data_IF_275944986158
#
_entry.id   IF_275944986158
#
_cell.length_a   1.000
_cell.length_b   1.000
_cell.length_c   1.000
_cell.angle_alpha   90.00
_cell.angle_beta   90.00
_cell.angle_gamma   90.00
#
_symmetry.space_group_name_H-M   'P 1'
#
loop_
_entity.id
_entity.type
_entity.pdbx_description
1 polymer ?
#
# COMPACT_ATOMS: atom_id res chain seq x y z
N UNK A 1 3.41 -16.08 -23.69
CA UNK A 1 4.28 -15.00 -22.32
C UNK A 1 4.45 -15.61 -21.25
N UNK A 2 5.86 -15.53 -21.06
CA UNK A 2 6.40 -16.16 -19.39
C UNK A 2 6.97 -14.35 -19.02
N UNK A 3 6.43 -14.60 -17.75
CA UNK A 3 6.87 -13.23 -17.10
C UNK A 3 7.78 -13.70 -15.46
N UNK A 4 8.44 -13.19 -14.83
CA UNK A 4 9.19 -13.06 -13.62
C UNK A 4 8.61 -12.22 -12.78
N UNK A 5 7.53 -12.17 -11.61
CA UNK A 5 7.43 -11.69 -10.74
C UNK A 5 8.32 -11.16 -9.59
N UNK A 6 8.70 -10.03 -9.01
CA UNK A 6 9.50 -9.89 -8.05
C UNK A 6 8.79 -9.69 -6.82
N UNK A 7 9.10 -9.84 -5.52
CA UNK A 7 7.93 -9.94 -4.06
C UNK A 7 9.55 -10.07 -3.21
N UNK A 8 9.45 -9.34 -2.25
CA UNK A 8 10.28 -9.34 -1.21
C UNK A 8 9.49 -8.83 0.30
N UNK A 9 8.95 -7.57 0.24
CA UNK A 9 7.93 -7.25 0.90
C UNK A 9 6.32 -7.26 0.90
N UNK A 10 5.52 -7.49 2.06
CA UNK A 10 4.36 -7.95 2.66
C UNK A 10 3.23 -7.20 1.78
N UNK A 11 3.52 -5.42 1.37
CA UNK A 11 2.55 -4.68 0.40
C UNK A 11 3.14 -5.37 -1.01
N UNK A 12 3.94 -5.70 -0.91
CA UNK A 12 4.22 -6.19 -2.50
C UNK A 12 3.67 -8.09 -2.89
N UNK A 13 3.86 -8.31 -1.82
CA UNK A 13 2.77 -9.86 -1.39
C UNK A 13 1.19 -9.68 -2.11
N UNK A 14 0.78 -8.67 -1.36
CA UNK A 14 -0.88 -8.27 -1.60
C UNK A 14 -0.83 -7.50 -2.83
N UNK A 15 -0.33 -6.85 -3.19
CA UNK A 15 -0.60 -6.31 -5.07
C UNK A 15 -0.47 -7.74 -5.72
N UNK A 16 0.53 -8.22 -5.81
CA UNK A 16 0.87 -9.35 -6.64
C UNK A 16 -0.19 -10.56 -6.63
N UNK A 17 -1.28 -10.41 -5.64
CA UNK A 17 -2.18 -10.97 -5.57
C UNK A 17 -3.23 -10.84 -6.54
N UNK A 18 -3.30 -9.10 -7.13
CA UNK A 18 -4.10 -8.58 -7.70
C UNK A 18 -3.67 -9.46 -9.19
N UNK A 19 -2.61 -9.45 -9.33
CA UNK A 19 -2.13 -9.94 -11.07
C UNK A 19 -2.01 -11.12 -11.29
N UNK A 20 -1.57 -12.14 -9.83
CA UNK A 20 -1.45 -13.47 -10.24
C UNK A 20 -3.04 -13.91 -10.44
N UNK A 21 -4.10 -13.85 -9.52
CA UNK A 21 -5.42 -13.79 -9.91
C UNK A 21 -5.91 -13.41 -11.21
N UNK A 22 -6.09 -12.31 -11.99
CA UNK A 22 -6.09 -11.69 -13.20
C UNK A 22 -5.36 -12.48 -14.45
N UNK A 23 -4.06 -13.25 -14.20
CA UNK A 23 -4.00 -14.14 -14.34
C UNK A 23 -4.40 -15.59 -14.64
N UNK A 24 -5.03 -16.08 -13.47
CA UNK A 24 -5.41 -17.49 -13.40
C UNK A 24 -6.54 -17.69 -14.28
N UNK A 25 -7.03 -16.35 -13.97
CA UNK A 25 -8.81 -15.96 -14.16
C UNK A 25 -9.09 -15.99 -15.95
N UNK A 26 -8.11 -15.30 -15.84
CA UNK A 26 -8.29 -14.59 -17.66
C UNK A 26 -7.40 -15.06 -18.36
N UNK A 27 -5.78 -15.02 -18.09
CA UNK A 27 -4.91 -15.13 -18.96
C UNK A 27 -3.69 -16.67 -18.98
N UNK A 28 -4.59 -17.47 -18.32
CA UNK A 28 -3.68 -18.64 -17.97
C UNK A 28 -3.21 -19.83 -19.46
N UNK A 29 -3.78 -19.42 -20.05
CA UNK A 29 -3.37 -20.04 -21.43
C UNK A 29 -2.36 -19.09 -22.13
N UNK A 30 -2.52 -17.76 -21.43
CA UNK A 30 -1.14 -16.43 -22.19
C UNK A 30 -0.06 -16.04 -21.96
N UNK A 31 -0.09 -16.36 -20.19
CA UNK A 31 0.52 -15.89 -19.25
C UNK A 31 0.96 -16.82 -18.75
N UNK A 32 2.48 -17.09 -18.35
CA UNK A 32 2.90 -18.09 -17.41
C UNK A 32 3.33 -17.28 -16.13
N UNK A 33 3.38 -17.17 -15.41
CA UNK A 33 4.24 -16.13 -14.43
C UNK A 33 4.81 -17.28 -12.76
N UNK A 34 6.22 -16.60 -13.02
CA UNK A 34 6.95 -17.47 -11.89
C UNK A 34 7.57 -15.92 -11.13
N UNK A 35 7.15 -16.73 -9.53
CA UNK A 35 6.79 -15.90 -8.41
C UNK A 35 8.41 -15.79 -7.92
N UNK A 36 9.47 -14.80 -7.48
CA UNK A 36 10.65 -14.77 -6.69
C UNK A 36 10.57 -13.85 -5.75
N UNK A 37 10.72 -14.77 -4.70
CA UNK A 37 10.75 -13.92 -3.56
C UNK A 37 12.07 -13.73 -3.11
N UNK A 38 12.48 -12.43 -2.72
CA UNK A 38 13.52 -12.11 -2.34
C UNK A 38 13.61 -12.41 -1.01
N UNK A 39 13.21 -12.27 -0.22
CA UNK A 39 13.46 -12.75 1.64
C UNK A 39 13.37 -11.30 1.93
N UNK A 40 13.38 -10.37 1.67
CA UNK A 40 13.72 -8.63 2.40
C UNK A 40 12.93 -8.61 3.43
N UNK A 41 12.18 -9.18 4.30
CA UNK A 41 11.16 -9.22 4.67
C UNK A 41 11.21 -10.58 5.41
N UNK A 42 11.70 -11.26 5.69
CA UNK A 42 11.37 -12.81 6.78
C UNK A 42 10.96 -12.76 7.71
N UNK A 43 10.29 -13.65 7.58
CA UNK A 43 9.20 -14.17 9.10
C UNK A 43 8.48 -15.15 8.08
N UNK A 44 8.95 -16.44 8.25
CA UNK A 44 8.21 -17.79 7.54
C UNK A 44 6.85 -17.77 7.99
N UNK A 45 6.35 -17.59 9.21
CA UNK A 45 4.89 -17.90 9.61
C UNK A 45 4.13 -16.90 9.15
N UNK A 46 4.27 -15.58 9.03
CA UNK A 46 3.89 -14.48 8.68
C UNK A 46 3.41 -14.31 6.68
N UNK A 47 5.03 -15.18 6.32
CA UNK A 47 4.43 -14.96 4.41
C UNK A 47 3.69 -16.36 4.11
N UNK A 48 3.74 -17.43 4.73
CA UNK A 48 3.01 -18.82 4.22
C UNK A 48 1.25 -18.82 4.64
N UNK A 49 1.43 -17.75 5.27
CA UNK A 49 -0.34 -17.36 5.81
C UNK A 49 -0.73 -16.38 4.78
N UNK A 50 -0.25 -15.24 4.68
CA UNK A 50 -0.27 -14.72 3.67
C UNK A 50 -0.36 -15.24 2.57
N UNK A 51 0.40 -16.01 1.60
CA UNK A 51 0.28 -16.66 0.52
C UNK A 51 -0.97 -17.51 0.37
N UNK A 52 -1.64 -18.09 1.81
CA UNK A 52 -2.23 -19.40 1.76
C UNK A 52 -4.07 -18.29 1.25
N UNK A 53 -4.24 -17.07 2.69
CA UNK A 53 -5.05 -16.50 2.46
C UNK A 53 -5.43 -15.32 1.51
N UNK A 54 -4.37 -14.84 1.14
CA UNK A 54 -4.61 -14.42 -0.69
C UNK A 54 -4.42 -15.18 -1.85
N UNK A 55 -4.94 -16.31 -1.72
CA UNK A 55 -4.87 -17.33 -2.58
C UNK A 55 -3.75 -17.39 -3.63
N UNK A 56 -2.52 -16.86 -3.20
CA UNK A 56 -1.26 -16.64 -4.15
C UNK A 56 -0.56 -18.09 -4.31
N UNK A 57 0.03 -18.39 -5.57
CA UNK A 57 1.19 -19.37 -5.53
C UNK A 57 2.28 -19.11 -4.73
N UNK A 58 2.58 -20.38 -4.51
CA UNK A 58 3.80 -20.30 -3.76
C UNK A 58 5.09 -19.93 -4.48
N UNK A 59 5.92 -19.06 -3.88
CA UNK A 59 7.08 -18.63 -4.87
C UNK A 59 7.83 -19.56 -5.33
N UNK A 60 8.31 -19.68 -6.81
CA UNK A 60 8.94 -20.61 -7.34
C UNK A 60 10.41 -19.92 -7.21
N UNK A 61 11.24 -19.50 -6.55
CA UNK A 61 12.11 -18.95 -6.18
C UNK A 61 12.07 -17.85 -4.78
N UNK A 62 12.79 -18.21 -3.43
CA UNK A 62 12.84 -18.13 -2.93
C UNK A 62 14.62 -17.59 -2.40
N UNK A 63 14.80 -16.30 -2.30
CA UNK A 63 16.47 -15.90 -2.74
C UNK A 63 17.26 -15.70 -1.26
N UNK A 64 16.39 -15.92 0.17
CA UNK A 64 16.41 -15.45 1.44
C UNK A 64 17.47 -14.77 1.93
N UNK A 65 17.24 -13.53 1.34
CA UNK A 65 18.73 -12.39 1.25
C UNK A 65 18.78 -12.08 2.84
N UNK A 66 17.25 -11.68 3.65
CA UNK A 66 17.15 -11.21 4.71
C UNK A 66 17.51 -9.93 5.19
N UNK A 67 17.19 -9.16 6.16
CA UNK A 67 17.48 -7.94 6.20
C UNK A 67 18.80 -7.31 6.66
N UNK A 68 19.24 -6.34 6.17
CA UNK A 68 20.84 -5.38 5.60
C UNK A 68 20.92 -3.97 5.75
N UNK A 69 22.08 -3.66 5.49
CA UNK A 69 22.25 -2.07 5.14
C UNK A 69 21.63 -2.49 3.44
N UNK A 70 21.07 -1.51 2.87
CA UNK A 70 20.70 -0.90 1.85
C UNK A 70 21.64 -1.39 0.83
N UNK A 71 22.90 -1.28 0.42
CA UNK A 71 23.95 -1.40 -0.57
C UNK A 71 23.87 -3.39 -0.75
N UNK A 72 24.37 -3.82 0.51
CA UNK A 72 24.68 -5.26 0.59
C UNK A 72 23.39 -6.15 0.60
N UNK A 73 22.00 -5.54 1.03
CA UNK A 73 20.87 -5.89 0.52
C UNK A 73 20.56 -6.23 -1.05
N UNK A 74 20.82 -5.20 -1.50
CA UNK A 74 20.46 -4.75 -2.85
C UNK A 74 21.22 -5.72 -3.94
N UNK A 75 22.44 -5.58 -3.37
CA UNK A 75 23.58 -6.44 -4.11
C UNK A 75 23.00 -7.67 -3.84
N UNK A 76 23.09 -8.24 -3.44
CA UNK A 76 22.05 -9.49 -2.92
C UNK A 76 21.06 -10.09 -3.57
N UNK A 77 20.06 -9.18 -3.63
CA UNK A 77 18.90 -9.38 -4.62
C UNK A 77 19.31 -9.72 -6.02
N UNK A 78 19.86 -8.67 -6.52
CA UNK A 78 20.11 -8.22 -7.81
C UNK A 78 21.16 -9.71 -8.26
N UNK A 79 21.89 -9.86 -7.90
CA UNK A 79 22.65 -11.19 -8.60
C UNK A 79 21.94 -12.41 -8.19
N UNK A 80 21.22 -13.07 -7.22
CA UNK A 80 20.08 -13.85 -7.15
C UNK A 80 19.15 -13.66 -8.09
N UNK A 81 18.52 -12.44 -8.54
CA UNK A 81 17.68 -12.06 -9.41
C UNK A 81 17.96 -12.38 -11.16
N UNK A 82 19.73 -12.02 -10.98
CA UNK A 82 20.46 -11.83 -12.61
C UNK A 82 20.32 -13.37 -12.32
N UNK A 83 20.72 -14.26 -11.93
CA UNK A 83 21.02 -15.66 -11.87
C UNK A 83 20.03 -16.42 -12.63
N UNK A 84 18.35 -16.09 -11.87
CA UNK A 84 17.12 -16.75 -12.15
C UNK A 84 17.15 -16.56 -13.33
N UNK A 85 17.28 -15.13 -14.07
CA UNK A 85 16.50 -14.36 -15.55
C UNK A 85 17.60 -14.90 -16.33
N UNK A 86 18.83 -15.30 -16.42
CA UNK A 86 19.41 -15.63 -16.74
C UNK A 86 19.42 -17.82 -17.30
N UNK A 87 18.77 -18.01 -16.29
CA UNK A 87 18.12 -19.45 -16.41
C UNK A 87 17.04 -20.22 -16.93
N UNK A 88 15.65 -18.71 -16.47
CA UNK A 88 14.85 -19.05 -16.67
C UNK A 88 14.48 -18.32 -18.15
N UNK A 89 14.79 -17.48 -18.82
CA UNK A 89 14.77 -16.12 -20.24
C UNK A 89 13.53 -15.93 -20.40
N UNK A 90 12.73 -14.94 -19.39
CA UNK A 90 11.87 -14.60 -19.25
C UNK A 90 11.30 -13.63 -19.98
N UNK A 91 10.29 -13.32 -20.84
CA UNK A 91 9.59 -12.10 -21.80
C UNK A 91 9.97 -10.91 -20.69
N UNK A 92 9.38 -11.28 -19.59
CA UNK A 92 9.66 -9.59 -18.92
C UNK A 92 9.91 -10.05 -17.63
N UNK A 93 10.04 -8.92 -16.43
CA UNK A 93 10.34 -8.85 -15.30
C UNK A 93 9.47 -7.91 -14.42
N UNK A 94 8.31 -8.44 -13.20
CA UNK A 94 7.67 -7.85 -13.52
C UNK A 94 7.73 -7.10 -11.80
N UNK A 95 7.67 -5.92 -11.65
CA UNK A 95 8.10 -5.21 -10.18
C UNK A 95 6.92 -4.22 -9.56
N UNK A 96 6.81 -4.28 -8.48
CA UNK A 96 5.66 -3.78 -7.58
C UNK A 96 6.40 -2.16 -6.75
N UNK A 97 6.20 -0.92 -7.13
CA UNK A 97 6.41 0.07 -6.04
C UNK A 97 7.64 0.80 -6.18
N UNK A 98 8.16 -0.01 -4.52
CA UNK A 98 9.49 0.55 -4.67
C UNK A 98 10.61 0.40 -3.54
N UNK A 99 10.25 -0.93 -3.31
CA UNK A 99 11.31 -1.53 -2.32
C UNK A 99 12.70 -1.55 -2.98
N UNK A 100 13.73 -2.18 -2.03
CA UNK A 100 14.91 -2.41 -2.33
C UNK A 100 14.72 -3.71 -3.54
N UNK A 101 13.52 -4.49 -2.98
CA UNK A 101 13.25 -5.88 -4.09
C UNK A 101 13.00 -5.27 -5.51
N UNK A 102 11.92 -3.71 -5.34
CA UNK A 102 12.00 -3.24 -7.15
C UNK A 102 13.15 -3.01 -7.61
N UNK A 103 13.98 -1.80 -7.26
CA UNK A 103 14.87 -1.28 -7.53
C UNK A 103 15.95 -2.60 -7.78
N UNK A 104 16.28 -3.77 -7.14
CA UNK A 104 17.12 -4.96 -7.64
C UNK A 104 16.74 -5.51 -8.44
N UNK A 105 15.47 -5.59 -8.86
CA UNK A 105 14.80 -6.19 -10.05
C UNK A 105 14.80 -5.72 -11.39
N UNK A 106 14.43 -4.38 -11.26
CA UNK A 106 14.47 -3.48 -12.57
C UNK A 106 15.65 -3.43 -12.74
N UNK A 107 17.12 -3.02 -12.34
CA UNK A 107 18.84 -3.26 -12.66
C UNK A 107 19.06 -4.24 -12.56
N UNK A 108 19.01 -5.31 -12.20
CA UNK A 108 19.12 -6.52 -12.98
C UNK A 108 18.80 -6.94 -14.17
N UNK A 109 17.21 -6.95 -14.46
CA UNK A 109 16.94 -7.01 -15.76
C UNK A 109 17.00 -6.45 -17.05
N UNK A 110 17.53 -4.87 -16.23
CA UNK A 110 17.51 -3.89 -17.04
C UNK A 110 18.92 -3.96 -18.06
N UNK A 111 19.89 -4.30 -16.99
CA UNK A 111 21.07 -4.67 -17.63
C UNK A 111 21.46 -5.60 -19.09
N UNK A 112 20.77 -6.72 -18.47
CA UNK A 112 20.53 -8.11 -19.54
C UNK A 112 19.35 -8.20 -20.58
N UNK A 113 18.92 -6.79 -20.41
CA UNK A 113 17.41 -6.68 -21.92
C UNK A 113 16.36 -7.39 -21.40
N UNK A 114 16.02 -8.05 -20.65
CA UNK A 114 14.97 -8.35 -19.98
C UNK A 114 14.09 -6.76 -20.25
N UNK A 115 12.89 -6.99 -20.56
CA UNK A 115 11.91 -5.84 -20.43
C UNK A 115 11.37 -5.71 -19.00
N UNK A 116 11.26 -4.73 -18.49
CA UNK A 116 10.86 -3.94 -17.26
C UNK A 116 9.44 -3.58 -17.04
N UNK A 117 9.17 -4.35 -16.12
CA UNK A 117 7.34 -3.87 -16.09
C UNK A 117 7.29 -3.23 -14.78
N UNK A 118 6.66 -2.09 -14.41
CA UNK A 118 6.86 -1.44 -13.27
C UNK A 118 5.14 -1.01 -12.78
N UNK A 119 4.45 -1.67 -12.06
CA UNK A 119 3.08 -1.80 -11.04
C UNK A 119 3.69 0.09 -10.42
N UNK A 120 2.85 0.78 -9.91
CA UNK A 120 2.81 1.52 -9.20
C UNK A 120 3.65 2.89 -10.10
N UNK A 121 3.67 3.07 -10.92
CA UNK A 121 4.65 3.55 -11.11
C UNK A 121 4.60 5.38 -11.13
N UNK A 122 5.56 6.29 -11.05
CA UNK A 122 5.17 7.68 -11.20
C UNK A 122 4.89 8.18 -10.10
N UNK A 123 4.71 7.65 -8.91
CA UNK A 123 4.58 8.24 -7.70
C UNK A 123 5.91 8.86 -7.74
N UNK A 124 5.92 10.08 -6.47
CA UNK A 124 6.80 11.08 -6.10
C UNK A 124 6.40 11.46 -4.64
N UNK A 125 7.47 11.24 -3.70
CA UNK A 125 6.99 12.33 -2.41
C UNK A 125 8.11 13.31 -2.43
N UNK A 126 9.45 13.65 -3.44
CA UNK A 126 9.83 14.49 -4.08
C UNK A 126 10.95 14.70 -3.10
N UNK A 127 11.20 13.97 -1.90
CA UNK A 127 11.88 14.19 -0.86
C UNK A 127 13.03 12.94 -1.30
N UNK A 128 14.11 12.98 -1.43
CA UNK A 128 15.10 12.03 -2.40
C UNK A 128 16.31 11.73 -0.74
N UNK A 129 15.27 12.12 0.44
CA UNK A 129 15.98 11.69 1.83
C UNK A 129 15.62 10.45 1.99
N UNK A 130 14.18 10.21 1.44
CA UNK A 130 13.68 8.57 1.41
C UNK A 130 14.41 7.36 0.47
N UNK A 131 14.52 6.31 0.78
CA UNK A 131 15.70 5.16 0.20
C UNK A 131 14.05 5.05 -1.01
N UNK A 132 13.08 4.60 -0.86
CA UNK A 132 11.79 4.79 -1.78
C UNK A 132 12.00 5.90 -2.78
N UNK A 133 12.26 6.36 -2.66
CA UNK A 133 12.03 8.04 -3.84
C UNK A 133 13.08 7.57 -4.83
N UNK A 134 14.63 7.30 -4.43
CA UNK A 134 15.63 6.78 -4.81
C UNK A 134 14.84 5.27 -6.00
N UNK A 135 14.70 4.68 -5.17
CA UNK A 135 13.72 3.40 -5.67
C UNK A 135 13.15 3.68 -6.77
N UNK A 136 12.18 4.66 -6.56
CA UNK A 136 11.38 4.51 -7.49
C UNK A 136 11.39 5.27 -8.69
N UNK A 137 12.56 6.55 -8.51
CA UNK A 137 12.70 7.38 -9.53
C UNK A 137 13.92 6.51 -10.65
N UNK A 138 15.06 5.35 -10.08
CA UNK A 138 15.63 4.66 -10.54
C UNK A 138 14.42 3.28 -11.10
N UNK A 139 13.72 2.72 -10.89
CA UNK A 139 12.93 1.63 -11.51
C UNK A 139 12.44 2.32 -12.79
N UNK A 140 11.73 3.41 -12.35
CA UNK A 140 10.88 4.28 -13.74
C UNK A 140 12.03 4.61 -14.69
N UNK A 141 13.17 4.69 -14.82
CA UNK A 141 13.85 5.03 -15.46
C UNK A 141 14.41 3.60 -16.36
N UNK A 142 14.17 2.34 -15.63
CA UNK A 142 14.72 1.39 -15.93
C UNK A 142 13.66 0.45 -16.90
N UNK A 143 12.44 0.77 -16.78
CA UNK A 143 11.61 0.36 -17.38
C UNK A 143 10.39 0.38 -18.28
N UNK A 144 10.57 -0.65 -19.01
CA UNK A 144 9.49 -0.59 -20.39
C UNK A 144 8.53 -0.34 -20.51
N UNK A 145 7.77 -1.23 -19.53
CA UNK A 145 6.54 -0.78 -19.41
C UNK A 145 6.23 -0.22 -17.91
N UNK A 146 5.41 1.04 -17.99
CA UNK A 146 5.35 2.12 -16.82
C UNK A 146 3.61 2.06 -16.39
N UNK A 147 2.91 1.30 -15.61
CA UNK A 147 1.58 1.41 -15.37
C UNK A 147 1.40 2.10 -13.64
N UNK A 148 0.56 3.59 -13.71
CA UNK A 148 0.39 4.42 -13.16
C UNK A 148 -0.78 4.53 -12.29
N UNK A 149 -0.95 4.26 -11.06
CA UNK A 149 -2.34 4.21 -10.50
C UNK A 149 -3.03 5.42 -10.72
N UNK A 150 -2.55 6.90 -10.70
CA UNK A 150 -3.45 8.00 -11.15
C UNK A 150 -2.72 9.24 -12.13
N UNK A 151 -3.38 9.89 -12.51
CA UNK A 151 -2.81 11.31 -12.93
C UNK A 151 -2.19 11.79 -12.43
N UNK A 152 -2.09 12.02 -11.62
CA UNK A 152 -0.16 12.33 -10.56
C UNK A 152 0.85 11.87 -11.53
N UNK A 153 0.53 10.41 -11.09
CA UNK A 153 1.58 10.05 -11.56
C UNK A 153 2.53 9.66 -12.81
N UNK A 154 1.69 9.89 -13.82
CA UNK A 154 1.55 10.47 -15.04
C UNK A 154 1.95 11.36 -15.57
N UNK A 155 1.59 12.63 -14.51
CA UNK A 155 2.31 13.64 -14.71
C UNK A 155 3.59 14.58 -13.98
N UNK A 156 4.04 13.33 -13.19
CA UNK A 156 5.29 13.56 -12.93
C UNK A 156 5.98 12.60 -13.64
N UNK A 157 5.68 11.72 -13.99
CA UNK A 157 6.43 10.50 -15.56
C UNK A 157 6.59 11.99 -16.11
N UNK A 158 5.89 12.58 -17.10
CA UNK A 158 5.81 13.68 -18.29
C UNK A 158 6.75 14.78 -17.39
N UNK A 159 6.87 15.20 -16.57
CA UNK A 159 7.82 16.05 -16.36
C UNK A 159 9.36 15.80 -15.99
N UNK A 160 9.66 14.69 -16.02
CA UNK A 160 10.84 13.65 -15.88
C UNK A 160 11.29 12.97 -17.41
N UNK A 161 10.21 13.56 -18.57
CA UNK A 161 10.43 13.28 -20.06
C UNK A 161 10.31 12.29 -20.62
N UNK A 162 9.29 11.56 -19.56
CA UNK A 162 8.32 9.98 -20.28
C UNK A 162 7.20 10.88 -21.28
N UNK A 163 7.25 9.96 -22.60
CA UNK A 163 5.91 10.06 -23.40
C UNK A 163 4.47 9.62 -22.89
N UNK A 164 3.78 10.33 -23.54
CA UNK A 164 2.42 9.63 -23.14
C UNK A 164 1.86 9.18 -24.92
N UNK A 165 2.63 9.17 -25.72
CA UNK A 165 2.67 8.89 -26.41
C UNK A 165 2.68 7.39 -26.86
N UNK A 166 1.88 6.80 -27.53
CA UNK A 166 1.91 5.04 -27.54
C UNK A 166 2.30 4.66 -29.08
N UNK A 167 3.37 3.85 -28.95
CA UNK A 167 3.95 3.18 -29.88
C UNK A 167 3.80 1.51 -30.47
N UNK A 168 3.59 1.15 -31.53
CA UNK A 168 3.33 -0.47 -31.17
C UNK A 168 4.24 -1.29 -30.19
N UNK A 169 5.43 -0.75 -30.24
CA UNK A 169 6.20 -1.91 -29.07
C UNK A 169 6.92 -0.75 -28.53
N UNK A 170 6.93 -1.13 -27.00
CA UNK A 170 7.38 -0.79 -25.83
C UNK A 170 9.62 -1.54 -25.44
N UNK A 171 10.19 -0.42 -25.29
CA UNK A 171 11.32 -0.73 -25.20
C UNK A 171 11.65 0.45 -24.33
N UNK A 172 13.05 -0.05 -23.87
CA UNK A 172 13.98 0.64 -22.81
C UNK A 172 13.68 2.18 -23.37
N UNK A 173 14.08 2.26 -24.46
CA UNK A 173 14.87 3.74 -24.95
C UNK A 173 13.56 4.03 -25.17
N UNK A 174 12.43 3.37 -25.71
CA UNK A 174 10.63 4.10 -26.10
C UNK A 174 10.05 3.32 -24.98
N UNK A 175 9.47 3.40 -23.39
CA UNK A 175 9.29 3.46 -22.67
C UNK A 175 7.09 3.84 -22.72
N UNK A 176 6.33 2.51 -22.81
CA UNK A 176 4.96 3.11 -22.83
C UNK A 176 4.53 3.17 -21.54
N UNK A 177 4.21 4.49 -21.08
CA UNK A 177 3.17 4.97 -19.90
C UNK A 177 1.38 4.85 -19.96
N UNK A 178 1.20 3.99 -18.99
CA UNK A 178 -0.58 3.43 -18.98
C UNK A 178 -0.70 4.09 -17.70
N UNK A 179 -2.13 4.94 -17.47
CA UNK A 179 -3.15 4.71 -16.16
C UNK A 179 -4.30 3.85 -16.43
N UNK A 180 -3.56 2.75 -15.35
CA UNK A 180 -4.60 1.53 -15.83
C UNK A 180 -5.32 1.77 -14.12
N UNK A 181 -5.20 2.91 -13.01
CA UNK A 181 -5.73 2.55 -11.62
C UNK A 181 -4.72 1.56 -10.92
N UNK A 182 -5.19 1.14 -9.76
CA UNK A 182 -4.61 0.87 -8.69
C UNK A 182 -5.15 -0.73 -7.97
N UNK A 183 -4.18 -1.46 -8.70
CA UNK A 183 -4.12 -2.90 -8.07
C UNK A 183 -4.40 -3.22 -6.54
N UNK A 184 -3.98 -2.46 -5.99
CA UNK A 184 -4.93 -2.58 -4.70
C UNK A 184 -6.67 -2.52 -4.42
N UNK A 185 -7.25 -1.68 -5.35
CA UNK A 185 -8.54 -1.01 -5.40
C UNK A 185 -8.70 -2.56 -6.29
N UNK A 186 -8.35 -3.22 -7.13
CA UNK A 186 -8.66 -4.42 -7.05
C UNK A 186 -8.72 -5.35 -5.81
N UNK A 187 -7.69 -5.46 -5.29
CA UNK A 187 -7.31 -6.30 -4.16
C UNK A 187 -8.57 -6.15 -2.98
N UNK A 188 -8.86 -4.62 -2.59
CA UNK A 188 -9.60 -4.12 -2.04
C UNK A 188 -11.17 -4.51 -1.97
N UNK A 189 -11.09 -4.41 -2.84
CA UNK A 189 -12.95 -5.21 -3.62
C UNK A 189 -12.97 -6.60 -3.88
N UNK A 190 -12.18 -6.95 -4.22
CA UNK A 190 -12.17 -8.21 -3.90
C UNK A 190 -11.86 -9.26 -2.75
N UNK A 191 -11.34 -8.79 -1.71
CA UNK A 191 -11.25 -9.28 -0.50
C UNK A 191 -12.05 -9.10 0.44
N UNK A 192 -12.97 -7.56 0.41
CA UNK A 192 -13.95 -6.98 0.57
C UNK A 192 -15.46 -8.22 1.03
N UNK A 193 -15.70 -8.39 -0.24
CA UNK A 193 -16.53 -9.74 -0.03
C UNK A 193 -16.43 -10.51 0.19
N UNK A 194 -14.97 -11.04 0.29
CA UNK A 194 -14.64 -12.47 0.93
C UNK A 194 -15.10 -12.15 2.77
N UNK A 195 -14.23 -10.89 2.85
CA UNK A 195 -14.11 -10.80 4.35
C UNK A 195 -16.08 -10.30 5.24
N UNK A 196 -16.82 -10.13 4.02
CA UNK A 196 -17.98 -9.77 4.91
C UNK A 196 -18.93 -11.29 4.80
N UNK A 197 -18.42 -11.80 4.24
CA UNK A 197 -18.69 -13.62 4.14
C UNK A 197 -18.53 -14.38 5.58
N UNK A 198 -17.27 -14.16 6.32
CA UNK A 198 -16.73 -14.76 7.25
C UNK A 198 -17.22 -13.81 8.21
N UNK A 199 -17.31 -14.93 9.80
CA UNK A 199 -17.55 -13.83 10.92
C UNK A 199 -16.25 -13.55 11.56
N UNK A 200 -15.99 -12.21 11.11
CA UNK A 200 -14.40 -11.24 11.29
C UNK A 200 -14.44 -10.50 12.73
N UNK A 201 -13.69 -10.23 12.63
CA UNK A 201 -12.91 -9.07 14.12
C UNK A 201 -14.10 -7.85 14.26
N UNK A 202 -14.83 -7.63 13.14
CA UNK A 202 -16.08 -6.96 13.67
C UNK A 202 -17.13 -7.07 14.82
N UNK A 203 -17.30 -8.27 14.19
CA UNK A 203 -18.41 -9.02 15.04
C UNK A 203 -17.90 -9.45 16.40
N UNK A 204 -16.61 -9.83 16.40
CA UNK A 204 -15.85 -10.39 17.65
C UNK A 204 -15.58 -9.20 18.31
N UNK A 205 -15.67 -8.17 18.26
CA UNK A 205 -15.18 -6.74 18.72
C UNK A 205 -16.89 -5.96 19.01
N UNK A 206 -18.01 -6.91 18.64
CA UNK A 206 -19.18 -6.31 18.94
C UNK A 206 -19.37 -4.90 18.29
N UNK A 207 -18.84 -4.35 17.44
CA UNK A 207 -19.00 -3.44 16.48
C UNK A 207 -20.43 -3.60 15.13
N UNK A 208 -20.74 -2.11 15.71
CA UNK A 208 -22.49 -2.13 14.42
C UNK A 208 -21.35 -1.16 13.21
N UNK A 209 -21.48 -1.93 12.28
CA UNK A 209 -21.00 -1.46 11.01
C UNK A 209 -21.90 0.27 11.09
N UNK A 210 -20.54 1.24 10.48
CA UNK A 210 -21.17 2.44 10.26
C UNK A 210 -20.87 3.30 11.61
N UNK A 211 -21.10 2.87 13.09
CA UNK A 211 -20.89 3.70 14.31
C UNK A 211 -19.46 3.03 14.87
N UNK A 212 -18.29 3.05 14.13
CA UNK A 212 -17.36 3.10 14.88
C UNK A 212 -16.02 3.83 14.07
N UNK A 213 -15.09 4.24 14.47
CA UNK A 213 -14.41 4.98 14.19
C UNK A 213 -12.60 3.90 13.98
N UNK A 214 -11.85 3.89 13.24
CA UNK A 214 -11.05 2.98 12.88
C UNK A 214 -9.75 4.01 13.05
N UNK A 215 -8.89 4.09 13.76
CA UNK A 215 -7.01 4.65 13.64
C UNK A 215 -6.04 3.68 13.91
N UNK A 216 -5.11 4.13 12.83
CA UNK A 216 -3.98 3.39 13.05
C UNK A 216 -2.79 4.36 13.32
N UNK A 217 -2.26 3.95 13.81
CA UNK A 217 -1.04 4.64 13.94
C UNK A 217 0.29 3.99 13.87
N UNK A 218 1.34 4.40 13.59
CA UNK A 218 2.41 3.15 13.24
C UNK A 218 4.20 4.27 12.73
N UNK A 219 3.51 5.08 12.22
CA UNK A 219 5.17 6.13 12.04
C UNK A 219 5.79 6.69 12.79
N UNK A 220 7.49 6.64 12.67
CA UNK A 220 8.27 7.15 13.66
C UNK A 220 8.30 8.76 13.90
N UNK A 221 7.58 9.03 12.81
CA UNK A 221 7.60 10.70 13.25
C UNK A 221 6.17 10.98 14.44
N UNK A 222 5.36 10.14 14.53
CA UNK A 222 4.07 10.26 15.01
C UNK A 222 4.60 9.55 16.77
N UNK A 223 5.41 8.66 16.66
CA UNK A 223 5.66 7.21 17.68
C UNK A 223 6.59 7.83 18.09
N UNK A 224 7.88 8.24 17.68
CA UNK A 224 9.20 8.42 18.81
C UNK A 224 9.13 9.69 19.59
N UNK A 225 8.34 10.69 19.30
CA UNK A 225 8.16 11.90 19.65
C UNK A 225 6.79 12.15 20.68
N UNK A 226 7.47 12.20 22.09
CA UNK A 226 6.33 12.29 23.00
C UNK A 226 4.94 13.42 22.83
N UNK A 227 5.83 14.37 22.37
CA UNK A 227 4.65 15.42 22.21
C UNK A 227 3.62 15.50 21.06
N UNK A 228 4.24 14.97 20.00
CA UNK A 228 3.44 14.40 19.06
C UNK A 228 2.32 13.06 19.29
N UNK A 229 2.83 12.43 19.90
CA UNK A 229 2.08 10.66 20.53
C UNK A 229 1.09 11.15 21.01
N UNK A 230 0.82 12.07 22.52
CA UNK A 230 0.12 13.19 23.63
C UNK A 230 -0.58 13.34 22.57
N UNK A 231 -0.58 14.58 21.97
CA UNK A 231 -1.50 15.75 21.33
C UNK A 231 -2.47 14.29 20.20
N UNK A 232 -1.54 13.31 19.07
CA UNK A 232 -2.56 12.21 18.78
C UNK A 232 -3.71 11.66 19.28
N UNK A 233 -3.06 11.24 20.58
CA UNK A 233 -4.30 10.55 21.96
C UNK A 233 -4.76 11.30 22.47
N UNK A 234 -4.52 12.36 23.00
CA UNK A 234 -5.96 13.41 23.99
C UNK A 234 -6.69 14.08 22.40
N UNK A 235 -6.23 13.93 21.09
CA UNK A 235 -7.01 14.35 20.04
C UNK A 235 -8.42 13.12 19.79
N UNK A 236 -7.81 11.74 19.48
CA UNK A 236 -8.40 10.86 19.76
C UNK A 236 -9.71 10.80 21.21
N UNK A 237 -9.45 10.52 22.34
CA UNK A 237 -9.88 10.67 23.71
C UNK A 237 -11.20 11.71 23.49
N UNK A 238 -10.67 12.75 22.86
CA UNK A 238 -11.54 14.43 22.75
C UNK A 238 -12.59 13.97 21.06
N UNK A 239 -12.11 13.15 20.34
CA UNK A 239 -13.42 13.21 19.44
C UNK A 239 -14.03 11.80 20.23
N UNK A 240 -13.63 10.74 20.56
CA UNK A 240 -14.33 9.77 21.39
C UNK A 240 -15.58 10.16 21.69
N UNK A 241 -14.97 11.42 22.38
CA UNK A 241 -16.42 12.16 23.69
C UNK A 241 -17.33 12.77 22.79
N UNK A 242 -16.77 13.43 21.90
CA UNK A 242 -17.79 14.34 20.98
C UNK A 242 -18.53 13.40 20.14
N UNK A 243 -18.06 12.21 19.38
CA UNK A 243 -18.68 10.78 18.67
C UNK A 243 -19.82 10.33 18.97
N UNK A 244 -19.20 10.09 20.77
CA UNK A 244 -19.57 8.58 21.58
C UNK A 244 -19.77 7.39 20.86
N UNK A 245 -18.79 7.06 19.63
CA UNK A 245 -18.61 5.94 18.81
C UNK A 245 -17.44 5.25 19.59
N UNK A 246 -17.90 4.06 18.94
CA UNK A 246 -16.14 2.73 19.36
C UNK A 246 -15.23 3.17 18.58
N UNK A 247 -13.69 3.86 19.06
CA UNK A 247 -13.09 3.76 18.42
C UNK A 247 -12.03 2.43 18.37
N UNK A 248 -11.29 2.29 17.45
CA UNK A 248 -10.92 1.00 17.40
C UNK A 248 -9.57 1.04 17.13
N UNK A 249 -8.08 0.48 17.55
CA UNK A 249 -7.32 1.33 17.28
C UNK A 249 -5.88 0.18 17.42
N UNK A 250 -5.79 -0.81 16.64
CA UNK A 250 -5.01 -1.76 16.15
C UNK A 250 -3.65 -1.51 16.23
N UNK A 251 -2.63 -2.17 17.39
CA UNK A 251 -1.40 -1.20 17.55
C UNK A 251 -0.39 -2.66 17.48
N UNK A 252 0.43 -2.03 16.85
CA UNK A 252 1.70 -2.76 16.14
C UNK A 252 2.26 -2.84 18.02
N UNK A 253 3.01 -3.62 17.97
CA UNK A 253 4.10 -3.85 19.90
C UNK A 253 4.68 -2.56 19.43
N UNK A 254 5.55 -2.41 18.40
CA UNK A 254 6.06 -1.28 18.83
C UNK A 254 5.62 0.04 18.55
N UNK A 255 4.44 0.49 18.84
CA UNK A 255 3.42 1.67 18.90
C UNK A 255 3.12 1.17 20.61
N UNK A 256 2.71 0.31 21.07
CA UNK A 256 1.59 -0.16 22.22
C UNK A 256 3.42 0.43 23.36
N UNK A 257 4.25 -0.24 22.54
CA UNK A 257 5.75 -0.10 23.74
C UNK A 257 5.91 1.24 24.32
N UNK A 258 5.62 2.42 22.61
CA UNK A 258 5.97 3.81 22.65
C UNK A 258 4.96 4.15 23.38
N UNK A 259 3.63 3.78 23.02
CA UNK A 259 2.76 4.70 24.09
C UNK A 259 2.73 4.15 25.79
N UNK A 260 3.49 2.98 26.34
CA UNK A 260 3.25 2.52 27.62
C UNK A 260 4.38 3.65 28.17
N UNK A 261 5.73 3.82 27.32
CA UNK A 261 7.04 4.95 27.62
C UNK A 261 6.97 6.24 27.54
N UNK A 262 6.10 6.72 26.45
CA UNK A 262 5.73 7.86 26.33
C UNK A 262 4.83 9.12 26.70
N UNK A 263 3.54 8.36 26.78
CA UNK A 263 2.13 8.89 27.12
C UNK A 263 2.76 9.39 28.80
N UNK A 264 1.92 11.17 28.54
CA UNK A 264 1.83 11.43 29.92
C UNK A 264 0.80 10.38 31.06
N UNK A 265 1.01 10.48 31.97
CA UNK A 265 0.36 9.59 32.93
C UNK A 265 -1.31 9.72 33.07
N UNK A 266 -1.73 10.92 32.81
CA UNK A 266 -2.86 11.66 32.79
C UNK A 266 -3.83 10.73 31.32
N UNK A 267 -3.16 10.64 30.36
CA UNK A 267 -3.46 10.78 29.27
C UNK A 267 -3.60 9.22 29.14
N UNK A 268 -2.60 8.60 29.55
CA UNK A 268 -2.35 6.61 29.58
C UNK A 268 -3.35 6.09 30.35
N UNK A 269 -3.50 7.11 31.68
CA UNK A 269 -5.29 6.37 32.40
C UNK A 269 -6.62 6.88 32.05
N UNK A 270 -6.85 7.90 31.26
CA UNK A 270 -7.95 8.43 30.46
C UNK A 270 -8.05 7.14 29.19
N UNK A 271 -7.21 6.94 28.60
CA UNK A 271 -7.12 6.25 27.14
C UNK A 271 -7.38 4.58 28.30
N UNK A 272 -6.93 4.13 29.26
CA UNK A 272 -7.23 3.34 30.04
C UNK A 272 -8.72 2.66 30.29
N UNK A 273 -9.03 4.18 30.93
CA UNK A 273 -10.18 3.88 31.56
C UNK A 273 -11.47 3.97 30.41
N UNK A 274 -11.11 4.39 29.15
CA UNK A 274 -12.59 5.02 28.00
C UNK A 274 -12.62 3.33 27.60
N UNK A 275 -13.57 2.59 28.06
CA UNK A 275 -14.08 1.75 27.55
C UNK A 275 -14.70 1.69 26.14
N UNK A 276 -14.62 2.82 25.44
CA UNK A 276 -15.42 3.15 23.95
C UNK A 276 -14.22 3.19 22.83
N UNK A 277 -12.66 3.23 23.44
CA UNK A 277 -11.83 2.71 23.13
C UNK A 277 -11.00 1.72 23.14
N UNK A 278 -11.13 0.86 22.05
CA UNK A 278 -10.60 -0.61 21.55
C UNK A 278 -9.49 -0.69 21.06
N UNK A 279 -8.09 -0.96 22.23
CA UNK A 279 -7.14 -1.00 21.97
C UNK A 279 -6.57 -2.57 21.87
N UNK A 280 -6.56 -2.52 20.61
CA UNK A 280 -6.18 -4.12 20.50
C UNK A 280 -5.09 -4.63 19.51
N UNK A 281 -4.97 -5.49 19.31
CA UNK A 281 -3.27 -6.47 18.56
C UNK A 281 -3.75 -5.96 17.24
N UNK A 282 -2.28 -6.35 16.49
CA UNK A 282 -2.20 -6.12 15.18
C UNK A 282 -3.59 -6.98 14.27
N UNK A 283 -4.12 -6.06 13.32
CA UNK A 283 -5.14 -6.97 13.12
C UNK A 283 -4.69 -7.43 11.33
N UNK A 284 -4.68 -8.41 11.29
CA UNK A 284 -5.04 -9.35 9.88
C UNK A 284 -5.00 -8.40 8.45
N UNK A 285 -4.96 -8.99 7.27
CA UNK A 285 -5.37 -8.17 6.31
C UNK A 285 -6.57 -8.11 5.92
N UNK A 286 -7.31 -9.73 6.14
CA UNK A 286 -8.09 -9.65 5.93
C UNK A 286 -9.20 -9.19 7.29
N UNK A 287 -8.88 -8.77 8.54
CA UNK A 287 -9.56 -7.98 9.38
C UNK A 287 -9.27 -6.72 9.28
N UNK A 288 -8.02 -6.09 8.43
CA UNK A 288 -8.42 -4.67 8.55
C UNK A 288 -9.26 -4.06 7.88
N UNK A 289 -9.51 -4.70 6.35
CA UNK A 289 -10.33 -4.85 5.51
C UNK A 289 -11.94 -4.78 5.69
N UNK A 290 -12.00 -5.64 6.61
CA UNK A 290 -13.56 -5.88 7.50
C UNK A 290 -13.18 -4.27 8.00
N UNK A 291 -12.82 -3.92 8.79
CA UNK A 291 -12.83 -2.57 10.21
C UNK A 291 -12.96 -1.25 8.65
N UNK A 292 -12.17 -1.34 7.74
CA UNK A 292 -11.88 -0.40 6.84
C UNK A 292 -13.10 0.02 5.85
N UNK A 293 -13.93 -1.23 5.69
CA UNK A 293 -14.91 -0.75 4.93
C UNK A 293 -16.51 -1.05 5.76
N UNK A 294 -16.36 -1.35 6.60
CA UNK A 294 -17.75 -0.96 7.63
C UNK A 294 -17.25 0.15 8.79
N UNK A 295 -16.16 1.11 9.07
CA UNK A 295 -16.15 1.93 10.17
C UNK A 295 -17.00 3.07 9.67
N UNK A 296 -16.67 4.51 10.03
CA UNK A 296 -17.83 5.46 10.10
C UNK A 296 -16.51 6.56 8.85
N UNK A 297 -15.76 6.75 9.58
CA UNK A 297 -14.46 7.40 9.48
C UNK A 297 -13.25 6.93 9.64
N UNK A 298 -12.08 6.85 9.00
CA UNK A 298 -10.52 6.66 8.87
C UNK A 298 -9.64 7.44 9.36
N UNK A 299 -8.74 7.45 10.62
CA UNK A 299 -8.42 7.87 10.87
C UNK A 299 -6.27 7.48 11.04
N UNK A 300 -5.86 8.07 10.44
CA UNK A 300 -4.62 7.27 9.73
C UNK A 300 -3.18 8.30 9.52
N UNK A 301 -1.82 7.62 9.61
CA UNK A 301 -0.80 7.94 9.10
C UNK A 301 -0.06 6.69 8.00
N UNK A 302 -1.15 6.12 7.91
CA UNK A 302 -0.68 4.76 6.88
C UNK A 302 -1.05 4.98 5.59
N UNK A 303 0.01 5.13 4.39
CA UNK A 303 -0.38 5.71 3.21
C UNK A 303 -1.24 4.87 2.61
N UNK A 304 -1.37 3.26 2.71
CA UNK A 304 -1.56 2.41 2.08
C UNK A 304 -3.61 2.53 2.47
N UNK A 305 -3.62 3.00 3.64
CA UNK A 305 -5.18 3.15 4.47
C UNK A 305 -5.59 4.21 4.10
N UNK A 306 -5.28 5.09 3.76
CA UNK A 306 -5.64 6.19 3.16
C UNK A 306 -6.11 6.28 1.61
N UNK A 307 -5.38 5.67 1.12
CA UNK A 307 -6.43 5.17 -0.14
C UNK A 307 -7.71 3.93 -0.09
N UNK A 308 -7.63 2.91 0.96
CA UNK A 308 -8.50 2.11 1.23
C UNK A 308 -9.28 2.57 1.43
N UNK A 309 -9.24 3.54 2.55
CA UNK A 309 -10.12 4.53 3.45
C UNK A 309 -11.27 5.59 2.04
N UNK A 310 -10.66 5.79 0.83
CA UNK A 310 -11.03 6.16 -0.51
C UNK A 310 -11.78 5.24 -1.24
N UNK A 311 -11.15 3.66 -1.88
CA UNK A 311 -11.73 3.15 -1.94
C UNK A 311 -13.20 2.52 -1.07
N UNK A 312 -12.90 2.72 0.04
CA UNK A 312 -14.26 2.33 0.74
C UNK A 312 -15.06 3.68 1.20
N UNK A 313 -14.83 4.46 0.26
CA UNK A 313 -15.71 5.94 0.58
C UNK A 313 -16.19 5.90 2.04
N UNK A 314 -15.18 6.09 2.90
CA UNK A 314 -14.63 6.87 4.26
C UNK A 314 -14.48 7.93 3.80
N UNK A 315 -14.48 8.97 5.03
CA UNK A 315 -13.86 9.89 4.90
C UNK A 315 -12.21 9.90 5.59
N UNK A 316 -11.65 10.86 5.67
CA UNK A 316 -10.26 10.16 6.43
C UNK A 316 -9.66 11.39 6.96
N UNK A 317 -9.12 11.18 8.34
CA UNK A 317 -8.00 12.10 8.46
C UNK A 317 -6.56 11.82 8.98
N UNK A 318 -5.56 12.22 7.89
CA UNK A 318 -4.30 11.63 7.74
C UNK A 318 -3.37 12.61 8.82
N UNK A 319 -2.88 11.86 9.57
CA UNK A 319 -2.24 11.93 10.69
C UNK A 319 -0.53 12.52 10.24
N UNK A 320 -0.13 13.36 9.41
CA UNK A 320 0.38 13.62 8.46
C UNK A 320 0.72 15.10 7.88
N UNK A 321 2.14 15.72 7.68
CA UNK A 321 1.91 16.91 7.00
C UNK A 321 1.42 17.14 5.95
N UNK A 322 2.03 15.89 5.25
CA UNK A 322 1.99 15.26 3.47
C UNK A 322 1.99 13.81 3.03
N UNK A 323 1.13 13.78 1.96
CA UNK A 323 0.76 12.71 1.33
C UNK A 323 1.14 12.71 -0.34
N UNK A 324 1.15 11.47 -0.72
CA UNK A 324 1.46 11.15 -1.96
C UNK A 324 -0.08 10.91 -2.41
N UNK A 325 -0.93 11.26 -1.75
CA UNK A 325 -2.45 10.80 -2.30
C UNK A 325 -2.79 12.18 -2.25
N UNK A 326 -2.30 12.97 -3.33
CA UNK A 326 -3.06 14.42 -3.19
C UNK A 326 -4.58 14.73 -3.33
N UNK A 327 -5.05 13.87 -4.72
CA UNK A 327 -6.19 13.67 -4.94
C UNK A 327 -7.30 13.81 -4.23
N UNK A 328 -7.26 12.74 -3.35
CA UNK A 328 -8.31 12.65 -2.51
C UNK A 328 -8.25 13.94 -1.31
N UNK A 329 -7.19 14.39 -1.00
CA UNK A 329 -7.36 15.53 -0.38
C UNK A 329 -7.99 16.76 -0.88
N UNK A 330 -7.37 17.22 -2.55
CA UNK A 330 -7.41 17.62 -3.44
C UNK A 330 -9.42 17.89 -3.27
N UNK A 331 -10.04 16.64 -3.46
CA UNK A 331 -11.55 16.44 -3.60
C UNK A 331 -12.15 16.53 -2.22
N UNK A 332 -11.33 16.59 -0.79
CA UNK A 332 -12.08 16.82 0.25
C UNK A 332 -12.31 15.57 0.79
N UNK A 333 -12.03 14.42 0.57
CA UNK A 333 -12.01 13.31 1.26
C UNK A 333 -11.21 12.82 2.22
N UNK A 334 -10.31 13.93 2.16
CA UNK A 334 -9.51 13.29 3.28
C UNK A 334 -8.55 14.78 3.88
N UNK A 335 -8.16 14.95 4.96
CA UNK A 335 -7.46 16.42 5.18
C UNK A 335 -6.13 15.66 6.36
N UNK A 336 -5.63 16.80 6.16
CA UNK A 336 -3.56 16.54 7.04
C UNK A 336 -3.58 17.50 8.17
N UNK A 337 -3.55 16.94 8.54
CA UNK A 337 -3.67 17.34 9.93
C UNK A 337 -2.29 17.14 11.04
N UNK A 338 -1.43 16.88 10.45
CA UNK A 338 0.19 16.02 11.23
C UNK A 338 -0.46 15.46 12.77
N UNK A 339 0.44 15.82 13.44
CA UNK A 339 -0.04 15.76 15.38
C UNK A 339 -0.61 16.73 15.80
N UNK A 340 -1.14 17.52 15.25
CA UNK A 340 -1.81 19.02 16.10
C UNK A 340 -3.23 18.29 16.71
N UNK A 341 -3.64 18.43 17.85
CA UNK A 341 -5.08 17.86 18.68
C UNK A 341 -5.99 18.82 18.50
N UNK A 342 -5.47 20.27 17.95
CA UNK A 342 -6.61 20.72 17.27
C UNK A 342 -7.12 20.76 15.85
N UNK A 343 -6.38 20.81 15.28
CA UNK A 343 -6.56 20.21 13.63
C UNK A 343 -7.25 18.78 13.78
N UNK A 344 -7.25 18.20 14.61
CA UNK A 344 -7.52 16.34 14.49
C UNK A 344 -9.33 16.66 14.80
N UNK A 345 -9.82 17.78 15.58
CA UNK A 345 -10.89 17.61 16.45
C UNK A 345 -11.65 18.81 15.03
N UNK A 346 -11.19 20.07 14.96
CA UNK A 346 -11.42 20.37 13.67
C UNK A 346 -11.80 19.38 12.45
N UNK A 347 -10.62 18.49 11.66
CA UNK A 347 -10.87 18.03 10.40
C UNK A 347 -12.20 17.21 10.75
N UNK A 348 -12.26 16.58 12.13
CA UNK A 348 -13.19 15.81 12.41
C UNK A 348 -15.08 16.03 11.99
N UNK A 349 -14.91 17.62 12.92
CA UNK A 349 -15.86 18.26 12.76
C UNK A 349 -16.25 18.67 11.25
N UNK A 350 -15.24 18.97 10.51
CA UNK A 350 -15.23 19.27 9.55
C UNK A 350 -15.88 18.08 8.38
N UNK A 351 -15.01 16.68 8.44
CA UNK A 351 -15.48 15.55 8.03
C UNK A 351 -17.15 15.30 8.43
N UNK A 352 -17.70 15.06 9.40
CA UNK A 352 -18.33 15.05 9.66
C UNK A 352 -19.75 15.75 9.16
N UNK A 353 -19.46 17.09 9.29
CA UNK A 353 -20.76 17.64 9.15
C UNK A 353 -21.07 18.26 7.23
N UNK A 354 -20.21 16.98 6.63
CA UNK A 354 -19.88 17.57 4.76
C UNK A 354 -20.90 16.26 4.25
N UNK A 355 -21.87 16.44 3.63
CA UNK A 355 -23.19 15.47 2.96
C UNK A 355 -22.54 15.37 1.93
N UNK A 356 -21.77 16.23 0.99
CA UNK A 356 -21.91 16.15 -0.52
C UNK A 356 -20.14 15.54 -0.82
N UNK A 357 -20.12 13.76 -0.28
CA UNK A 357 -18.92 13.58 -0.92
C UNK A 357 -19.00 12.95 -2.32
N UNK A 358 -18.19 12.85 -2.91
CA UNK A 358 -17.66 12.45 -4.27
C UNK A 358 -16.28 11.52 -4.14
N UNK A 359 -16.75 10.59 -5.17
CA UNK A 359 -15.62 9.62 -4.95
C UNK A 359 -15.37 9.35 -6.42
N UNK A 360 -14.72 10.18 -7.10
CA UNK A 360 -14.40 9.73 -8.98
C UNK A 360 -13.28 8.85 -8.74
N UNK A 361 -13.34 8.54 -9.97
CA UNK A 361 -12.72 7.29 -10.20
C UNK A 361 -10.85 7.47 -10.23
N UNK A 362 -10.58 8.01 -9.43
CA UNK A 362 -8.70 8.42 -9.49
C UNK A 362 -7.74 7.16 -9.65
N UNK A 363 -8.25 5.94 -9.23
CA UNK A 363 -7.67 4.84 -8.84
C UNK A 363 -7.90 3.65 -9.71
N UNK A 364 -8.95 4.25 -10.78
CA UNK A 364 -9.50 3.43 -11.91
C UNK A 364 -11.15 2.62 -10.85
N UNK A 365 -11.23 1.92 -11.39
CA UNK A 365 -12.68 0.76 -11.58
C UNK A 365 -12.63 -0.68 -10.45
N UNK A 366 -11.45 -0.85 -10.46
CA UNK A 366 -11.44 -2.17 -9.46
C UNK A 366 -10.90 -3.22 -10.80
N UNK A 367 -10.29 -3.40 -12.02
CA UNK A 367 -9.66 -3.93 -13.28
C UNK A 367 -8.70 -3.78 -13.94
N UNK A 368 -7.92 -2.73 -13.02
CA UNK A 368 -6.82 -2.53 -12.94
C UNK A 368 -5.37 -3.95 -13.72
N UNK A 369 -5.46 -4.67 -12.89
CA UNK A 369 -5.12 -6.08 -13.09
C UNK A 369 -5.08 -6.80 -14.26
N UNK A 370 -6.37 -7.12 -14.77
CA UNK A 370 -6.75 -7.44 -16.01
C UNK A 370 -6.11 -6.27 -17.04
N UNK A 371 -6.17 -5.03 -16.92
CA UNK A 371 -6.10 -4.37 -18.06
C UNK A 371 -4.01 -4.17 -18.06
N UNK A 372 -3.69 -4.55 -16.96
CA UNK A 372 -1.66 -4.57 -17.08
C UNK A 372 -1.55 -5.87 -17.95
N UNK A 373 -2.17 -6.81 -17.48
CA UNK A 373 -2.53 -8.04 -18.29
C UNK A 373 -2.16 -7.75 -19.53
N UNK A 374 -3.38 -7.28 -20.02
CA UNK A 374 -3.99 -6.92 -21.05
C UNK A 374 -2.31 -6.47 -21.99
N UNK A 375 -2.63 -5.04 -21.80
CA UNK A 375 -1.41 -4.28 -22.26
C UNK A 375 0.25 -4.71 -22.16
N UNK A 376 0.55 -5.72 -21.09
CA UNK A 376 1.64 -6.74 -21.25
C UNK A 376 1.53 -7.70 -22.72
N UNK A 377 0.41 -7.85 -22.90
CA UNK A 377 0.34 -8.79 -24.08
C UNK A 377 0.39 -7.94 -25.51
N UNK A 378 0.07 -6.76 -25.34
CA UNK A 378 0.13 -6.17 -26.47
C UNK A 378 0.93 -5.58 -26.88
N UNK A 379 1.52 -5.42 -25.93
CA UNK A 379 3.14 -4.01 -26.16
C UNK A 379 4.49 -4.91 -25.93
N UNK A 380 5.09 -6.15 -25.78
CA UNK A 380 5.83 -6.71 -25.26
C UNK A 380 5.69 -8.39 -26.24
#
# INVERSE_FOLDING_TARGET
>A
MKIITIIGARPQIIKAAAISRAIHTHFKDQITELIVHTGQHYDDNMSAIFFTEMGIPAADYNLSVGSGNHGAQTAKMMEGIETILLKERPDALLVYGDTNSTLAGALAAAKIHIPVVHIEAGLRSYNKSMPEEINRITCDHCSTLLFSPTNQGISNLVKEGFSTTIHSKASIDHPLVFKTGDIMFDNSMYFSSIANEKQGLVEKLQLTPGEFILCTIHRDSNTDKPEHLNQIIRGLLQIQQISNQVLVLPLHPRTRKKMTELLEPAVAEELQDNSRIQVIDPAGFLDMISLESRCSMVITDSGGVQKEAFFFKKPCIILREQTEWVEIVENGNALLVGSSEEKLIEAYHQLTTKKDYTYPPFFGDGHASEEICRLMLEHL
#
